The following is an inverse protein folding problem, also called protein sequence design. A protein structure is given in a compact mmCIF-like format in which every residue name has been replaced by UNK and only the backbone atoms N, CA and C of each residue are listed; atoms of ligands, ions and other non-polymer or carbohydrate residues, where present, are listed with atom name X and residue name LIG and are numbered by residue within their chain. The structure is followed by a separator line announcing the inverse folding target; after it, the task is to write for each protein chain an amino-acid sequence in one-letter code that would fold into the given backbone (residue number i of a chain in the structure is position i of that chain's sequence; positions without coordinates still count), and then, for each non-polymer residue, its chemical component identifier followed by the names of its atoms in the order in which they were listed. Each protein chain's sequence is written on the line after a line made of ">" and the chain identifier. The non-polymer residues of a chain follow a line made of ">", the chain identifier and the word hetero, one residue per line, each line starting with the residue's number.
data_IF_655435539404
#
_entry.id   IF_655435539404
#
_cell.length_a   1.000
_cell.length_b   1.000
_cell.length_c   1.000
_cell.angle_alpha   90.00
_cell.angle_beta   90.00
_cell.angle_gamma   90.00
#
_symmetry.space_group_name_H-M   'P 1'
#
loop_
_entity.id
_entity.type
_entity.pdbx_description
1 polymer ?
#
# COMPACT_ATOMS: atom_id res chain seq x y z
N UNK A 1 8.73 18.07 -15.25
CA UNK A 1 8.15 17.00 -14.30
C UNK A 1 6.34 16.61 -14.74
N UNK A 2 6.29 15.69 -15.23
CA UNK A 2 4.77 15.79 -15.99
C UNK A 2 4.73 14.40 -15.16
N UNK A 3 3.94 14.21 -13.74
CA UNK A 3 3.93 13.00 -13.35
C UNK A 3 2.30 12.83 -13.65
N UNK A 4 1.60 13.65 -13.40
CA UNK A 4 -0.01 13.90 -13.89
C UNK A 4 0.08 13.14 -15.16
N UNK A 5 0.43 13.77 -16.20
CA UNK A 5 0.84 12.66 -17.47
C UNK A 5 0.82 11.51 -17.63
N UNK A 6 2.07 10.97 -16.95
CA UNK A 6 2.57 9.72 -16.59
C UNK A 6 1.30 8.96 -15.77
N UNK A 7 0.83 9.32 -15.07
CA UNK A 7 -0.14 8.87 -14.48
C UNK A 7 -1.82 8.72 -15.00
N UNK A 8 -1.71 9.61 -15.84
CA UNK A 8 -3.12 9.68 -17.11
C UNK A 8 -3.00 8.56 -17.98
N UNK A 9 -1.61 8.32 -18.49
CA UNK A 9 -1.31 7.62 -19.17
C UNK A 9 -0.90 6.27 -19.37
N UNK A 10 -0.97 5.68 -17.63
CA UNK A 10 -0.75 4.57 -17.14
C UNK A 10 0.62 4.03 -17.13
N UNK A 11 1.63 5.10 -17.15
CA UNK A 11 3.11 4.94 -17.32
C UNK A 11 3.97 4.92 -15.77
N UNK A 12 2.98 5.33 -14.77
CA UNK A 12 3.12 5.10 -13.47
C UNK A 12 2.19 4.84 -12.16
N UNK A 13 2.44 3.35 -12.32
CA UNK A 13 1.62 2.70 -11.24
C UNK A 13 1.79 2.84 -9.71
N UNK A 14 1.19 3.72 -9.16
CA UNK A 14 1.28 3.34 -7.87
C UNK A 14 1.01 2.14 -6.74
N UNK A 15 0.43 1.29 -7.23
CA UNK A 15 0.69 0.14 -6.79
C UNK A 15 1.70 -0.86 -6.99
N UNK A 16 2.27 -0.63 -8.15
CA UNK A 16 3.49 -1.12 -8.16
C UNK A 16 4.85 -0.48 -7.73
N UNK A 17 5.89 -1.39 -6.64
CA UNK A 17 6.68 -0.94 -6.29
C UNK A 17 7.94 -1.92 -5.95
N UNK A 18 8.69 -1.10 -6.77
CA UNK A 18 10.07 -2.14 -6.80
C UNK A 18 10.64 -2.22 -5.79
N UNK A 19 10.82 -3.55 -5.38
CA UNK A 19 11.94 -3.99 -4.31
C UNK A 19 13.24 -4.02 -4.78
N UNK A 20 13.98 -3.02 -3.81
CA UNK A 20 15.50 -2.85 -4.16
C UNK A 20 16.11 -4.43 -3.91
N UNK A 21 17.01 -4.91 -4.82
CA UNK A 21 17.69 -6.23 -4.77
C UNK A 21 18.46 -6.20 -3.29
N UNK A 22 18.56 -7.19 -2.76
CA UNK A 22 19.40 -6.97 -1.24
C UNK A 22 18.88 -6.38 -0.50
N UNK A 23 17.68 -5.50 -0.48
CA UNK A 23 17.39 -4.60 0.44
C UNK A 23 16.93 -5.32 1.80
N UNK A 24 16.54 -4.68 2.87
CA UNK A 24 16.06 -5.49 4.38
C UNK A 24 15.10 -5.77 3.90
N UNK A 25 13.97 -5.03 3.21
CA UNK A 25 12.63 -5.51 2.72
C UNK A 25 12.51 -7.06 2.22
N UNK A 26 13.67 -6.68 1.22
CA UNK A 26 13.51 -8.26 0.43
C UNK A 26 13.83 -9.63 1.42
N UNK A 27 14.77 -9.10 1.90
CA UNK A 27 15.52 -10.01 3.30
C UNK A 27 14.21 -10.45 3.92
N UNK A 28 13.27 -9.56 4.37
CA UNK A 28 12.39 -10.24 5.40
C UNK A 28 11.47 -10.72 4.61
N UNK A 29 10.95 -10.05 3.30
CA UNK A 29 9.72 -10.73 2.42
C UNK A 29 10.17 -12.76 2.29
N UNK A 30 11.41 -12.85 1.91
CA UNK A 30 11.62 -14.19 1.66
C UNK A 30 11.83 -15.06 2.92
N UNK A 31 12.04 -14.36 4.08
CA UNK A 31 11.51 -14.96 5.44
C UNK A 31 10.69 -15.08 5.94
N UNK A 32 9.84 -14.27 5.49
CA UNK A 32 8.50 -14.77 5.67
C UNK A 32 7.51 -15.69 4.71
N UNK A 33 7.93 -15.66 4.01
CA UNK A 33 7.66 -16.92 2.64
C UNK A 33 8.43 -18.07 3.38
N UNK A 34 9.31 -18.36 3.26
CA UNK A 34 10.26 -19.58 4.40
C UNK A 34 9.06 -20.06 5.42
N UNK A 35 9.11 -19.21 6.21
CA UNK A 35 8.41 -19.77 7.47
C UNK A 35 7.06 -20.09 7.01
N UNK A 36 6.70 -19.02 6.27
CA UNK A 36 4.91 -19.56 5.84
C UNK A 36 5.23 -20.96 5.13
N UNK A 37 5.58 -21.28 4.49
CA UNK A 37 6.21 -22.76 4.16
C UNK A 37 6.72 -23.40 5.07
N UNK A 38 7.36 -23.60 5.51
CA UNK A 38 7.54 -24.76 6.60
C UNK A 38 6.40 -24.86 8.02
N UNK A 39 5.71 -23.55 8.16
CA UNK A 39 4.38 -23.94 9.00
C UNK A 39 3.70 -24.37 8.29
N UNK A 40 3.39 -24.07 6.73
CA UNK A 40 2.31 -25.49 6.27
C UNK A 40 2.50 -26.50 6.29
N UNK A 41 3.84 -27.15 6.04
CA UNK A 41 4.17 -28.33 5.75
C UNK A 41 3.84 -29.32 7.61
N UNK A 42 3.89 -28.47 8.65
CA UNK A 42 3.61 -29.28 9.99
C UNK A 42 2.20 -28.96 10.25
N UNK A 43 1.32 -28.50 9.12
CA UNK A 43 -0.13 -28.66 9.37
C UNK A 43 -1.05 -29.57 8.96
N UNK A 44 -2.16 -30.10 9.52
CA UNK A 44 -3.02 -31.30 9.23
C UNK A 44 -3.91 -30.48 8.07
N UNK A 45 -4.44 -31.64 7.02
CA UNK A 45 -5.35 -31.37 5.96
C UNK A 45 -6.12 -30.11 6.18
N UNK A 46 -6.81 -30.28 7.26
CA UNK A 46 -7.76 -28.60 7.72
C UNK A 46 -7.04 -27.85 8.31
N UNK A 47 -6.16 -28.14 8.70
CA UNK A 47 -5.24 -26.89 9.18
C UNK A 47 -4.79 -26.14 8.24
N UNK A 48 -4.46 -26.37 6.88
CA UNK A 48 -3.99 -26.07 5.81
C UNK A 48 -4.93 -25.24 5.32
N UNK A 49 -6.09 -26.14 4.75
CA UNK A 49 -7.15 -24.97 5.02
C UNK A 49 -7.73 -24.12 5.48
N UNK A 50 -7.43 -24.03 6.68
CA UNK A 50 -7.51 -22.91 7.63
C UNK A 50 -7.01 -21.71 7.04
N UNK A 51 -5.05 -21.99 7.25
CA UNK A 51 -4.54 -21.33 7.07
C UNK A 51 -4.42 -20.69 6.04
N UNK A 52 -4.65 -21.54 4.65
CA UNK A 52 -5.02 -20.52 3.05
C UNK A 52 -6.15 -19.10 3.43
N UNK A 53 -7.33 -19.81 4.26
CA UNK A 53 -8.37 -19.03 4.60
C UNK A 53 -7.57 -17.64 4.91
N UNK A 54 -6.79 -17.84 5.72
CA UNK A 54 -6.27 -16.81 6.53
C UNK A 54 -5.62 -16.01 6.19
N UNK A 55 -4.43 -16.77 5.03
CA UNK A 55 -3.92 -15.67 4.26
C UNK A 55 -4.49 -15.05 3.00
N UNK A 56 -5.88 -15.30 2.45
CA UNK A 56 -6.51 -14.90 1.38
C UNK A 56 -6.71 -13.39 2.20
N UNK A 57 -7.83 -13.32 3.37
CA UNK A 57 -8.51 -12.41 4.37
C UNK A 57 -7.10 -11.09 4.11
N UNK A 58 -5.98 -11.79 4.74
CA UNK A 58 -4.77 -11.33 5.48
C UNK A 58 -4.33 -10.39 3.64
N UNK A 59 -4.76 -10.82 2.79
CA UNK A 59 -3.95 -10.31 1.62
C UNK A 59 -5.55 -9.28 1.05
N UNK A 60 -6.49 -9.45 1.71
CA UNK A 60 -7.50 -9.04 1.35
C UNK A 60 -7.51 -7.23 2.35
N UNK A 61 -6.95 -7.66 3.69
CA UNK A 61 -7.08 -6.51 4.28
C UNK A 61 -6.16 -5.88 3.98
N UNK A 62 -4.44 -6.43 3.65
CA UNK A 62 -3.15 -5.72 2.79
C UNK A 62 -4.07 -4.91 1.57
N UNK A 63 -4.35 -5.26 0.67
CA UNK A 63 -4.78 -4.38 -0.65
C UNK A 63 -5.40 -3.21 -0.27
N UNK A 64 -6.93 -3.27 1.07
CA UNK A 64 -7.64 -1.88 1.72
C UNK A 64 -6.65 -1.03 2.17
N UNK A 65 -5.46 -1.90 3.26
CA UNK A 65 -4.90 -0.93 3.90
C UNK A 65 -3.76 -0.08 2.89
N UNK A 66 -3.19 -0.74 1.72
CA UNK A 66 -2.21 -0.08 1.44
C UNK A 66 -3.31 1.36 0.33
N UNK A 67 -4.35 0.54 -0.22
CA UNK A 67 -4.78 1.97 -0.92
C UNK A 67 -5.56 2.67 -0.32
N UNK A 68 -5.82 2.58 1.38
CA UNK A 68 -6.19 3.58 1.93
C UNK A 68 -4.80 4.73 2.38
N UNK A 69 -3.53 4.03 2.80
CA UNK A 69 -2.45 4.90 2.87
C UNK A 69 -2.30 5.48 1.58
N UNK A 70 -2.12 5.08 0.20
CA UNK A 70 -1.98 6.03 -0.61
C UNK A 70 -3.18 6.74 -1.10
N UNK A 71 -4.56 7.11 -0.71
CA UNK A 71 -5.03 7.82 -1.13
C UNK A 71 -5.29 8.64 0.38
N UNK A 72 -4.84 8.27 1.81
CA UNK A 72 -4.53 9.75 2.50
C UNK A 72 -3.51 10.43 2.36
N UNK A 73 -2.32 9.74 1.69
CA UNK A 73 -1.04 10.39 1.09
C UNK A 73 -1.22 11.41 0.38
N UNK A 74 -2.49 10.83 -0.52
CA UNK A 74 -2.37 12.26 -1.41
C UNK A 74 -3.29 13.45 -1.03
N UNK A 75 -3.83 12.88 -0.35
CA UNK A 75 -4.58 13.85 0.76
C UNK A 75 -4.32 14.95 1.54
N UNK A 76 -3.21 14.31 1.82
CA UNK A 76 -1.99 14.77 2.91
C UNK A 76 -1.20 15.93 1.88
N UNK A 77 -0.69 15.13 1.02
CA UNK A 77 -0.07 16.23 0.14
C UNK A 77 -0.71 17.24 -0.70
N UNK A 78 -1.91 17.23 -1.13
CA UNK A 78 -2.72 17.95 -1.88
C UNK A 78 -2.65 19.49 -0.74
N UNK A 79 -3.32 19.09 0.35
CA UNK A 79 -3.52 19.49 1.23
C UNK A 79 -2.23 20.57 1.96
N UNK A 80 -0.77 19.80 1.83
CA UNK A 80 0.13 21.02 2.85
C UNK A 80 0.31 21.48 1.58
N UNK A 81 0.20 21.30 0.00
CA UNK A 81 0.81 22.02 -0.74
C UNK A 81 0.19 23.26 -0.89
N UNK A 82 -1.44 22.67 -0.62
CA UNK A 82 -2.62 24.46 -0.73
C UNK A 82 -2.10 25.28 0.72
N UNK A 83 -1.71 24.54 1.76
CA UNK A 83 -0.87 25.72 3.09
C UNK A 83 0.26 26.10 2.25
N UNK A 84 1.25 25.81 1.79
CA UNK A 84 2.39 26.74 1.71
C UNK A 84 1.96 27.39 0.35
N UNK A 85 1.46 26.67 -0.50
CA UNK A 85 0.91 27.62 -1.82
C UNK A 85 0.19 29.15 -1.59
N UNK A 86 -1.14 28.42 -0.62
CA UNK A 86 -2.24 29.45 0.00
C UNK A 86 -1.94 30.40 0.74
N UNK A 87 -1.18 29.93 1.33
CA UNK A 87 -1.05 30.94 3.06
C UNK A 87 -1.55 32.20 3.60
N UNK A 88 -2.98 31.81 2.89
CA UNK A 88 -3.80 32.44 3.14
C UNK A 88 -5.53 31.80 3.42
N UNK A 89 -6.50 32.36 3.70
CA UNK A 89 -7.53 31.94 4.03
C UNK A 89 -7.97 31.71 2.45
N UNK A 90 -8.96 30.52 2.46
CA UNK A 90 -9.68 30.22 0.70
C UNK A 90 -11.14 29.53 0.97
N UNK A 91 -11.82 29.92 0.15
CA UNK A 91 -13.32 29.26 0.08
C UNK A 91 -13.28 27.80 -0.72
N UNK A 92 -12.05 27.07 -0.71
CA UNK A 92 -11.95 25.82 -0.93
C UNK A 92 -12.37 25.29 0.07
N UNK A 93 -13.23 24.08 -1.02
CA UNK A 93 -13.87 22.82 0.10
C UNK A 93 -12.75 22.32 0.45
N UNK A 94 -12.33 22.22 2.06
CA UNK A 94 -11.65 21.25 2.90
C UNK A 94 -11.33 20.09 2.41
N UNK A 95 -9.89 19.41 2.41
CA UNK A 95 -9.79 18.33 1.86
C UNK A 95 -9.81 17.32 3.33
N UNK A 96 -9.69 17.73 3.98
CA UNK A 96 -9.95 16.92 5.15
C UNK A 96 -10.43 15.70 4.80
N UNK A 97 -11.93 15.99 4.44
CA UNK A 97 -12.73 14.88 3.94
C UNK A 97 -12.16 13.72 3.40
N UNK A 98 -11.03 13.72 3.05
CA UNK A 98 -10.19 12.47 2.56
C UNK A 98 -9.66 11.48 3.86
N UNK A 99 -9.80 12.29 4.99
CA UNK A 99 -9.53 11.21 5.94
C UNK A 99 -10.46 9.96 6.43
#
# INVERSE_FOLDING_TARGET
>A
MFVLKDLWYGNVSPSERAVRRGSHYQTLAHRQLECAEQFEKELSPDGKKAFRAYEETQNELQEISDFDAFYKGVCFGVRFMLDVIGNHQTDLPQIGECV
#
